data_IF_881439593957
#
_entry.id   IF_881439593957
#
_cell.length_a   1.000
_cell.length_b   1.000
_cell.length_c   1.000
_cell.angle_alpha   90.00
_cell.angle_beta   90.00
_cell.angle_gamma   90.00
#
_symmetry.space_group_name_H-M   'P 1'
#
loop_
_entity.id
_entity.type
_entity.pdbx_description
1 polymer ?
#
# COMPACT_ATOMS: atom_id res chain seq x y z
N UNK A 1 1.95 10.08 -28.25
CA UNK A 1 2.07 8.91 -27.63
C UNK A 1 0.55 8.35 -26.85
N UNK A 2 0.10 7.40 -27.73
CA UNK A 2 -1.48 7.28 -27.56
C UNK A 2 -1.58 6.19 -26.34
N UNK A 3 -2.47 7.02 -25.17
CA UNK A 3 -2.24 5.95 -24.29
C UNK A 3 -2.61 4.78 -24.26
N UNK A 4 -2.30 3.64 -23.68
CA UNK A 4 -3.05 2.35 -23.30
C UNK A 4 -4.73 2.43 -23.33
N UNK A 5 -5.52 1.33 -23.79
CA UNK A 5 -6.60 1.39 -23.48
C UNK A 5 -6.78 1.34 -21.93
N UNK A 6 -6.05 0.34 -21.38
CA UNK A 6 -6.26 0.07 -19.92
C UNK A 6 -6.04 1.53 -19.19
N UNK A 7 -4.80 1.90 -19.35
CA UNK A 7 -4.31 3.64 -18.40
C UNK A 7 -5.82 4.37 -18.62
N UNK A 8 -6.43 4.38 -20.03
CA UNK A 8 -7.34 5.52 -20.23
C UNK A 8 -8.62 5.51 -18.98
N UNK A 9 -8.92 3.75 -19.24
CA UNK A 9 -10.41 3.19 -18.56
C UNK A 9 -9.58 2.94 -17.15
N UNK A 10 -8.70 3.16 -16.34
CA UNK A 10 -8.15 3.12 -15.15
C UNK A 10 -8.55 5.39 -14.80
N UNK A 11 -8.03 5.78 -15.69
CA UNK A 11 -7.80 7.47 -15.17
C UNK A 11 -9.48 7.56 -15.47
N UNK A 12 -10.83 7.07 -15.99
CA UNK A 12 -11.84 6.93 -16.49
C UNK A 12 -12.76 6.56 -15.03
N UNK A 13 -12.39 5.30 -14.59
CA UNK A 13 -12.96 4.91 -13.61
C UNK A 13 -12.54 5.53 -12.26
N UNK A 14 -10.75 6.09 -11.94
CA UNK A 14 -10.43 7.11 -10.98
C UNK A 14 -12.09 8.55 -10.62
N UNK A 15 -11.99 9.04 -11.94
CA UNK A 15 -12.70 9.92 -12.15
C UNK A 15 -13.56 9.54 -11.39
N UNK A 16 -14.64 8.60 -12.01
CA UNK A 16 -16.40 8.02 -11.45
C UNK A 16 -16.33 8.13 -9.91
N UNK A 17 -15.08 7.45 -9.76
CA UNK A 17 -15.38 6.89 -8.19
C UNK A 17 -15.34 7.55 -7.30
N UNK A 18 -14.13 8.74 -7.58
CA UNK A 18 -13.78 9.69 -6.62
C UNK A 18 -15.14 10.63 -6.64
N UNK A 19 -16.05 10.83 -7.03
CA UNK A 19 -17.05 12.33 -7.91
C UNK A 19 -18.33 11.30 -7.13
N UNK A 20 -18.14 9.32 -7.13
CA UNK A 20 -19.45 9.02 -6.64
C UNK A 20 -19.38 9.22 -5.05
N UNK A 21 -18.29 9.10 -4.61
CA UNK A 21 -17.86 8.83 -3.01
C UNK A 21 -18.54 10.20 -2.12
N UNK A 22 -18.78 11.46 -2.39
CA UNK A 22 -19.56 11.99 -2.15
C UNK A 22 -20.96 12.05 -1.81
N UNK A 23 -21.47 11.55 -3.47
CA UNK A 23 -22.73 11.01 -3.40
C UNK A 23 -23.28 10.08 -2.85
N UNK A 24 -22.44 8.78 -2.35
CA UNK A 24 -22.74 8.07 -1.49
C UNK A 24 -23.10 7.96 -0.29
N UNK A 25 -21.87 8.59 0.08
CA UNK A 25 -22.00 9.44 1.92
C UNK A 25 -23.09 10.11 2.23
N UNK A 26 -23.28 11.18 1.44
CA UNK A 26 -25.07 11.54 1.63
C UNK A 26 -26.32 11.00 1.60
N UNK A 27 -26.24 10.08 0.69
CA UNK A 27 -27.34 8.96 0.45
C UNK A 27 -27.37 7.88 1.46
N UNK A 28 -26.25 7.71 2.34
CA UNK A 28 -26.21 6.85 3.24
C UNK A 28 -26.77 6.66 4.74
N UNK A 29 -28.17 6.20 4.83
CA UNK A 29 -28.98 6.00 6.55
C UNK A 29 -28.06 5.17 7.43
N UNK A 30 -27.09 4.47 6.96
CA UNK A 30 -26.49 2.93 8.04
C UNK A 30 -25.57 3.34 8.81
N UNK A 31 -24.74 4.27 7.97
CA UNK A 31 -23.11 4.75 8.48
C UNK A 31 -23.09 6.30 8.31
N UNK A 32 -22.19 6.65 9.32
CA UNK A 32 -21.56 7.98 9.51
C UNK A 32 -21.14 8.49 8.23
N UNK A 33 -21.23 9.87 7.56
CA UNK A 33 -20.88 10.06 6.68
C UNK A 33 -18.96 9.99 6.27
N UNK A 34 -18.27 9.92 7.51
CA UNK A 34 -17.20 10.04 7.32
C UNK A 34 -16.44 8.21 7.35
N UNK A 35 -17.73 8.08 7.69
CA UNK A 35 -17.06 6.46 7.83
C UNK A 35 -17.08 5.85 6.36
N UNK A 36 -18.21 6.07 5.42
CA UNK A 36 -18.66 6.35 4.14
C UNK A 36 -17.51 6.51 3.33
N UNK A 37 -17.40 7.76 3.83
CA UNK A 37 -15.81 8.83 2.92
C UNK A 37 -14.76 7.52 2.92
N UNK A 38 -14.06 7.17 3.96
CA UNK A 38 -12.99 6.66 4.58
C UNK A 38 -12.83 4.99 3.78
N UNK A 39 -14.05 4.17 3.50
CA UNK A 39 -14.44 3.09 3.02
C UNK A 39 -14.09 2.97 1.54
N UNK A 40 -14.70 4.40 1.18
CA UNK A 40 -14.95 4.64 -0.02
C UNK A 40 -13.23 4.70 -1.02
N UNK A 41 -12.57 5.59 -0.59
CA UNK A 41 -11.50 5.65 -0.50
C UNK A 41 -10.40 4.65 -0.45
N UNK A 42 -10.80 3.93 0.55
CA UNK A 42 -9.66 2.86 0.50
C UNK A 42 -9.84 2.20 -0.61
N UNK A 43 -11.16 1.30 -0.65
CA UNK A 43 -11.47 0.54 -1.90
C UNK A 43 -11.05 1.24 -3.41
N UNK A 44 -11.11 2.71 -3.32
CA UNK A 44 -10.54 3.25 -4.71
C UNK A 44 -9.09 3.03 -4.63
N UNK A 45 -8.25 2.97 -3.79
CA UNK A 45 -6.82 3.23 -3.81
C UNK A 45 -6.80 1.69 -3.48
N UNK A 46 -6.87 0.73 -3.08
CA UNK A 46 -7.00 -0.85 -3.67
C UNK A 46 -7.32 -1.13 -4.95
N UNK A 47 -8.76 -1.00 -5.49
CA UNK A 47 -8.47 -1.23 -6.74
C UNK A 47 -7.67 -0.75 -7.75
N UNK A 48 -7.01 0.42 -7.65
CA UNK A 48 -6.36 1.05 -8.68
C UNK A 48 -5.24 0.33 -8.48
N UNK A 49 -4.42 0.04 -7.18
CA UNK A 49 -3.26 -0.83 -6.92
C UNK A 49 -3.09 -1.99 -7.81
N UNK A 50 -4.93 -2.65 -7.58
CA UNK A 50 -5.07 -4.48 -8.23
C UNK A 50 -4.42 -4.19 -9.91
N UNK A 51 -5.44 -2.91 -10.62
CA UNK A 51 -5.46 -3.02 -12.09
C UNK A 51 -3.94 -2.46 -12.10
N UNK A 52 -2.83 -1.55 -11.61
CA UNK A 52 -1.86 -1.49 -11.77
C UNK A 52 -0.81 -2.69 -11.86
N UNK A 53 -0.96 -3.68 -10.97
CA UNK A 53 -0.39 -4.86 -11.17
C UNK A 53 -1.01 -5.82 -12.10
N UNK A 54 -2.14 -5.89 -12.61
CA UNK A 54 -2.60 -6.71 -13.59
C UNK A 54 -2.42 -6.21 -14.99
N UNK A 55 -2.18 -4.87 -15.43
CA UNK A 55 -1.75 -3.88 -16.10
C UNK A 55 0.13 -4.08 -16.44
N UNK A 56 0.64 -4.29 -15.38
CA UNK A 56 2.40 -4.07 -15.11
C UNK A 56 2.45 -5.92 -15.86
N UNK A 57 1.79 -6.51 -15.36
CA UNK A 57 2.17 -8.14 -15.35
C UNK A 57 1.60 -8.81 -17.00
N UNK A 58 0.17 -8.22 -16.91
CA UNK A 58 0.12 -8.27 -18.84
C UNK A 58 1.17 -7.56 -19.89
N UNK A 59 1.42 -6.61 -19.36
CA UNK A 59 2.66 -5.50 -20.24
C UNK A 59 4.22 -6.47 -20.37
N UNK A 60 4.26 -7.53 -19.53
CA UNK A 60 5.74 -7.95 -19.50
C UNK A 60 5.52 -9.59 -20.17
N UNK A 61 3.94 -9.34 -20.67
CA UNK A 61 3.67 -10.90 -21.38
C UNK A 61 3.72 -11.95 -20.85
N UNK A 62 3.35 -12.11 -19.45
CA UNK A 62 3.34 -12.91 -18.41
C UNK A 62 1.92 -13.55 -18.32
N UNK A 63 2.18 -15.22 -18.21
CA UNK A 63 1.06 -16.02 -17.94
C UNK A 63 0.07 -15.70 -17.25
N UNK A 64 -1.18 -14.98 -16.98
CA UNK A 64 -1.93 -14.47 -16.17
C UNK A 64 -2.16 -15.77 -14.98
N UNK A 65 -1.92 -16.87 -15.60
CA UNK A 65 -1.95 -18.23 -13.89
C UNK A 65 -1.50 -18.21 -13.20
N UNK A 66 -0.26 -17.71 -13.66
CA UNK A 66 0.79 -17.72 -12.52
C UNK A 66 0.51 -16.48 -10.68
N UNK A 67 0.26 -15.24 -11.81
CA UNK A 67 -0.06 -14.36 -10.77
C UNK A 67 -1.68 -14.62 -10.12
N UNK A 68 -1.54 -14.21 -8.97
CA UNK A 68 -2.60 -14.24 -7.34
C UNK A 68 -2.53 -12.98 -6.88
N UNK A 69 -3.76 -12.53 -6.36
CA UNK A 69 -4.15 -10.88 -5.94
C UNK A 69 -4.72 -11.52 -4.28
N UNK A 70 -5.15 -12.60 -4.32
CA UNK A 70 -5.69 -13.39 -3.21
C UNK A 70 -5.05 -12.53 -1.58
N UNK A 71 -5.74 -12.07 -0.75
CA UNK A 71 -5.37 -11.56 0.61
C UNK A 71 -5.51 -12.64 1.59
N UNK A 72 -4.10 -13.43 1.82
CA UNK A 72 -4.27 -14.02 3.32
C UNK A 72 -3.75 -13.33 4.18
N UNK A 73 -4.43 -13.87 5.42
CA UNK A 73 -3.93 -13.57 6.89
C UNK A 73 -2.17 -14.56 7.19
N UNK A 74 -1.13 -13.35 7.21
CA UNK A 74 0.28 -13.79 8.09
C UNK A 74 -0.14 -13.65 9.49
N UNK A 75 0.51 -15.02 9.95
CA UNK A 75 0.85 -15.20 11.38
C UNK A 75 2.31 -14.99 11.89
N UNK A 76 2.63 -13.68 12.39
CA UNK A 76 4.35 -13.53 13.02
C UNK A 76 4.27 -14.29 14.32
N UNK A 77 5.39 -14.96 14.23
CA UNK A 77 5.41 -15.63 15.78
C UNK A 77 6.39 -14.60 16.55
N UNK A 78 5.85 -15.29 17.63
CA UNK A 78 6.89 -14.37 18.78
C UNK A 78 8.48 -15.00 18.90
N UNK A 79 9.33 -14.09 18.85
CA UNK A 79 10.18 -13.81 18.92
C UNK A 79 11.04 -14.86 20.37
N UNK A 80 11.50 -15.52 20.21
CA UNK A 80 11.93 -16.59 21.30
C UNK A 80 12.95 -15.68 22.60
N UNK A 81 13.89 -15.10 21.83
CA UNK A 81 14.69 -14.16 22.40
C UNK A 81 13.72 -12.80 23.09
N UNK A 82 12.34 -12.50 22.89
CA UNK A 82 12.04 -12.07 23.56
C UNK A 82 11.58 -12.48 25.31
N UNK A 83 11.40 -13.81 25.26
CA UNK A 83 11.41 -14.65 26.40
C UNK A 83 12.64 -14.54 27.60
N UNK A 84 13.76 -14.20 27.60
CA UNK A 84 14.78 -13.50 28.09
C UNK A 84 14.53 -12.36 28.71
N UNK A 85 13.33 -11.50 27.95
CA UNK A 85 12.98 -9.93 28.88
C UNK A 85 12.02 -10.14 29.53
N UNK A 86 11.02 -11.35 29.70
CA UNK A 86 10.17 -11.68 30.36
C UNK A 86 10.84 -11.38 32.10
N UNK A 87 9.89 -10.50 32.77
CA UNK A 87 10.50 -10.45 34.47
C UNK A 87 9.91 -11.26 35.06
N UNK A 88 8.87 -11.96 34.89
CA UNK A 88 7.98 -12.90 35.44
C UNK A 88 8.09 -14.19 35.17
N UNK A 89 8.75 -15.37 36.07
CA UNK A 89 9.02 -16.33 35.70
C UNK A 89 8.06 -17.40 34.90
N UNK A 90 6.95 -17.08 35.88
CA UNK A 90 5.12 -17.94 35.37
C UNK A 90 5.18 -17.15 34.01
N UNK A 91 4.66 -15.84 34.11
CA UNK A 91 4.47 -15.78 32.22
C UNK A 91 5.59 -16.20 31.59
N UNK A 92 6.42 -16.07 31.83
CA UNK A 92 7.50 -17.14 31.15
C UNK A 92 7.67 -18.32 30.81
N UNK A 93 7.18 -19.00 31.52
CA UNK A 93 6.95 -20.48 31.68
C UNK A 93 5.95 -20.83 30.87
N UNK A 94 4.53 -20.02 31.22
CA UNK A 94 3.25 -19.96 30.91
C UNK A 94 3.54 -19.67 28.94
N UNK A 95 3.99 -18.93 28.64
CA UNK A 95 4.41 -18.28 27.00
C UNK A 95 5.40 -19.65 26.41
N UNK A 96 6.34 -20.30 27.04
CA UNK A 96 7.14 -21.65 26.82
C UNK A 96 6.50 -22.18 26.01
N UNK A 97 5.48 -22.72 27.28
CA UNK A 97 4.57 -23.91 27.11
C UNK A 97 3.82 -24.13 26.12
N UNK A 98 2.86 -22.67 25.63
CA UNK A 98 1.65 -22.46 25.03
C UNK A 98 2.64 -21.67 24.02
N UNK A 99 3.62 -21.92 23.52
CA UNK A 99 4.48 -20.55 22.44
C UNK A 99 3.79 -20.76 20.63
N UNK A 100 3.13 -21.67 20.33
CA UNK A 100 2.42 -21.78 19.05
C UNK A 100 1.14 -20.79 19.40
N UNK A 101 0.36 -20.33 20.42
CA UNK A 101 -1.14 -19.75 20.36
C UNK A 101 -0.17 -18.19 20.80
N UNK A 102 1.14 -17.60 20.40
CA UNK A 102 1.53 -16.35 20.48
C UNK A 102 2.23 -15.92 19.22
N UNK A 103 1.32 -15.59 18.48
CA UNK A 103 1.35 -15.12 17.41
C UNK A 103 0.43 -13.74 16.95
N UNK A 104 1.01 -12.88 16.29
CA UNK A 104 0.37 -11.72 15.77
C UNK A 104 -0.11 -11.82 14.34
N UNK A 105 -1.23 -11.86 14.37
CA UNK A 105 -2.16 -11.60 12.77
C UNK A 105 -2.10 -10.42 11.70
N UNK A 106 -1.35 -10.72 10.73
CA UNK A 106 -0.97 -9.26 10.07
C UNK A 106 -1.32 -9.73 8.55
N UNK A 107 -1.86 -8.26 7.87
CA UNK A 107 -2.14 -8.33 6.13
C UNK A 107 -2.37 -6.87 5.73
N UNK A 108 -1.95 -6.53 5.05
CA UNK A 108 -2.18 -5.62 4.10
C UNK A 108 -3.30 -5.60 3.02
N UNK A 109 -3.70 -4.45 2.23
CA UNK A 109 -4.83 -3.89 1.26
C UNK A 109 -4.19 -4.94 0.07
N UNK A 110 -3.18 -5.07 -0.28
CA UNK A 110 -3.19 -5.97 -1.93
C UNK A 110 -1.63 -6.82 -1.52
N UNK A 111 -1.99 -8.57 -1.47
CA UNK A 111 -0.60 -9.22 -1.90
C UNK A 111 -0.73 -9.38 -3.20
N UNK A 112 0.74 -9.33 -3.53
CA UNK A 112 1.10 -10.42 -4.93
C UNK A 112 1.22 -11.40 -4.84
N UNK A 113 0.88 -12.80 -5.62
CA UNK A 113 1.64 -13.65 -5.80
C UNK A 113 2.19 -14.38 -7.00
N UNK A 114 2.88 -14.88 -7.20
CA UNK A 114 3.75 -15.58 -8.26
C UNK A 114 3.76 -16.84 -7.76
N UNK A 115 2.83 -17.54 -8.87
CA UNK A 115 3.46 -19.10 -8.48
C UNK A 115 3.35 -19.96 -7.15
N UNK A 116 1.87 -19.04 -6.57
CA UNK A 116 1.75 -19.21 -5.21
C UNK A 116 2.51 -18.73 -4.13
N UNK A 117 3.69 -18.23 -4.34
CA UNK A 117 4.49 -17.75 -3.52
C UNK A 117 4.81 -16.41 -3.38
N UNK A 118 4.17 -15.43 -2.09
CA UNK A 118 4.20 -14.37 -1.40
C UNK A 118 5.24 -13.25 -2.12
N UNK A 119 5.02 -12.92 -3.04
CA UNK A 119 6.64 -11.89 -3.31
C UNK A 119 5.97 -10.22 -2.91
N UNK A 120 5.06 -9.83 -3.20
CA UNK A 120 4.83 -8.23 -3.04
C UNK A 120 4.00 -8.13 -1.72
N UNK A 121 4.36 -7.14 -0.87
CA UNK A 121 2.98 -7.01 -0.03
C UNK A 121 3.04 -5.37 -0.29
N UNK A 122 2.00 -5.03 -0.21
CA UNK A 122 1.42 -3.65 -1.13
C UNK A 122 0.21 -2.73 -0.31
N UNK A 123 0.82 -1.64 0.68
CA UNK A 123 -0.30 -1.04 1.58
C UNK A 123 -0.69 0.08 0.58
N UNK A 124 -1.85 0.27 0.98
CA UNK A 124 -2.72 1.23 0.02
C UNK A 124 -3.12 2.55 0.74
N UNK A 125 -3.33 3.83 0.74
CA UNK A 125 -3.89 5.05 1.45
C UNK A 125 -3.76 6.03 0.31
N UNK A 126 -5.14 7.25 0.89
CA UNK A 126 -5.53 7.69 0.54
C UNK A 126 -4.63 8.98 0.30
N UNK A 127 -3.83 9.21 1.51
CA UNK A 127 -2.80 9.85 1.56
C UNK A 127 -2.21 9.83 3.19
N UNK A 128 -0.89 9.74 3.01
CA UNK A 128 -0.09 9.20 4.06
C UNK A 128 1.03 10.21 4.62
N UNK A 129 0.93 10.90 5.94
CA UNK A 129 1.67 11.22 7.08
C UNK A 129 2.54 10.28 7.53
N UNK A 130 3.73 10.97 8.18
CA UNK A 130 4.69 10.46 8.54
C UNK A 130 4.58 9.45 9.83
N UNK A 131 3.25 9.88 10.65
CA UNK A 131 2.68 8.58 11.58
C UNK A 131 2.15 7.95 11.08
N UNK A 132 1.09 7.94 9.86
CA UNK A 132 0.65 6.52 9.02
C UNK A 132 2.09 5.92 8.67
N UNK A 133 3.27 6.50 8.21
CA UNK A 133 4.33 5.59 7.43
C UNK A 133 5.21 4.85 8.60
N UNK A 134 5.16 5.28 9.84
CA UNK A 134 5.78 4.54 11.10
C UNK A 134 5.16 3.13 10.96
N UNK A 135 3.83 3.18 10.99
CA UNK A 135 2.70 1.84 11.12
C UNK A 135 3.37 0.94 10.40
N UNK A 136 3.30 1.49 8.65
CA UNK A 136 3.48 0.82 7.39
C UNK A 136 4.90 0.08 7.65
N UNK A 137 5.98 0.93 8.37
CA UNK A 137 7.15 0.45 8.43
C UNK A 137 7.36 -0.23 9.01
N UNK A 138 6.12 -0.59 10.29
CA UNK A 138 6.37 -1.47 11.51
C UNK A 138 5.73 -3.27 10.97
N UNK A 139 4.63 -2.76 10.28
CA UNK A 139 3.81 -3.67 9.65
C UNK A 139 4.97 -4.61 8.25
N UNK A 140 5.88 -3.83 7.85
CA UNK A 140 6.94 -4.65 6.85
C UNK A 140 7.92 -4.99 7.34
N UNK A 141 8.80 -4.41 8.76
CA UNK A 141 9.17 -4.89 9.23
C UNK A 141 8.70 -6.58 10.03
N UNK A 142 8.01 -6.29 10.49
CA UNK A 142 7.11 -7.63 10.91
C UNK A 142 7.26 -8.96 9.62
N UNK A 143 6.69 -8.39 8.53
CA UNK A 143 6.49 -9.40 7.13
C UNK A 143 7.96 -9.82 6.81
N UNK A 144 9.01 -9.17 6.79
CA UNK A 144 10.12 -9.41 6.53
C UNK A 144 10.63 -10.37 7.46
N UNK A 145 10.14 -10.40 8.54
CA UNK A 145 10.57 -11.74 9.58
C UNK A 145 10.04 -13.16 8.82
N UNK A 146 9.32 -12.98 8.81
CA UNK A 146 8.16 -14.36 8.07
C UNK A 146 8.81 -14.74 6.46
N UNK A 147 8.79 -13.47 5.73
CA UNK A 147 9.59 -13.51 4.03
C UNK A 147 10.71 -12.73 4.04
N UNK A 148 11.36 -12.88 3.79
CA UNK A 148 12.75 -11.88 3.95
C UNK A 148 12.93 -11.14 3.00
N UNK A 149 12.38 -12.14 1.91
CA UNK A 149 12.66 -11.63 -0.13
C UNK A 149 11.40 -11.00 -0.40
N UNK A 150 10.48 -10.71 0.90
CA UNK A 150 9.23 -9.79 0.23
C UNK A 150 9.41 -8.49 0.05
N UNK A 151 9.12 -7.74 -1.62
CA UNK A 151 8.90 -7.01 -1.68
C UNK A 151 7.61 -5.79 -1.14
N UNK A 152 8.48 -4.26 -1.04
CA UNK A 152 7.50 -3.47 0.10
C UNK A 152 7.04 -2.14 -0.62
N UNK A 153 5.14 -2.12 -1.12
CA UNK A 153 5.53 -0.66 -1.94
C UNK A 153 3.89 -0.30 -0.94
N UNK A 154 4.34 1.19 -0.98
CA UNK A 154 3.15 2.07 -0.62
C UNK A 154 2.45 2.90 -1.48
N UNK A 155 1.55 2.62 -2.12
CA UNK A 155 0.74 2.75 -2.94
C UNK A 155 -0.16 3.75 -2.23
N UNK A 156 -0.35 5.53 -2.47
CA UNK A 156 -1.15 6.66 -2.26
C UNK A 156 -1.33 7.14 -3.37
N UNK A 157 -2.87 7.83 -2.95
CA UNK A 157 -3.15 9.03 -4.33
C UNK A 157 -2.43 10.23 -3.96
N UNK A 158 -2.43 10.48 -2.58
CA UNK A 158 -1.74 11.89 -2.14
C UNK A 158 -0.93 11.66 -1.52
N UNK A 159 0.19 12.47 -1.24
CA UNK A 159 1.28 12.56 -0.81
C UNK A 159 1.38 13.99 1.05
N UNK A 160 1.72 13.65 2.31
CA UNK A 160 1.47 14.26 3.38
C UNK A 160 3.09 14.26 4.20
N UNK A 161 4.39 13.46 3.10
CA UNK A 161 5.52 12.85 3.70
C UNK A 161 6.56 13.97 3.30
N UNK A 162 5.93 15.12 2.92
CA UNK A 162 6.96 16.05 2.84
C UNK A 162 7.77 15.73 1.44
N UNK A 163 8.60 17.11 1.00
CA UNK A 163 9.84 16.78 0.09
C UNK A 163 9.25 16.80 -1.02
N UNK A 164 9.99 16.39 -2.18
CA UNK A 164 9.29 15.67 -3.27
C UNK A 164 8.19 14.74 -3.29
N UNK A 165 7.77 13.74 -2.60
CA UNK A 165 7.00 12.57 -2.81
C UNK A 165 5.69 13.26 -3.35
N UNK A 166 5.08 14.21 -3.40
CA UNK A 166 3.58 14.35 -4.24
C UNK A 166 4.15 15.43 -5.52
N UNK A 167 4.95 15.63 -6.24
CA UNK A 167 6.04 16.00 -7.41
C UNK A 167 5.97 14.81 -8.66
N UNK A 168 5.68 15.28 -9.57
CA UNK A 168 5.47 14.65 -10.46
C UNK A 168 6.92 13.98 -11.49
N UNK A 169 8.25 14.00 -10.39
CA UNK A 169 9.65 13.74 -10.81
C UNK A 169 9.48 12.32 -10.13
N UNK A 170 10.19 11.85 -11.87
CA UNK A 170 10.22 10.15 -11.55
C UNK A 170 11.67 10.04 -10.67
N UNK A 171 12.71 10.56 -10.25
CA UNK A 171 13.36 10.28 -9.38
C UNK A 171 12.98 11.08 -8.09
N UNK A 172 12.53 10.33 -6.96
CA UNK A 172 12.35 11.75 -5.81
C UNK A 172 13.85 11.39 -4.48
N UNK A 173 14.18 12.80 -4.31
CA UNK A 173 14.71 12.86 -3.02
C UNK A 173 14.08 12.86 -1.74
N UNK A 174 12.95 12.89 -1.54
CA UNK A 174 12.14 12.65 -0.43
C UNK A 174 12.26 13.82 0.73
N UNK A 175 12.22 13.61 2.05
CA UNK A 175 12.31 14.79 3.02
C UNK A 175 12.84 13.76 3.73
N UNK A 176 13.33 14.96 4.81
CA UNK A 176 14.29 14.49 6.18
C UNK A 176 13.36 13.89 7.14
N UNK A 177 12.70 14.20 7.61
CA UNK A 177 11.83 13.48 8.04
C UNK A 177 11.75 12.17 7.90
N UNK A 178 11.11 12.12 6.57
CA UNK A 178 10.76 10.41 5.71
C UNK A 178 12.17 9.65 6.05
N UNK A 179 13.12 10.35 5.06
CA UNK A 179 14.50 9.47 5.22
C UNK A 179 14.62 9.04 6.75
N UNK A 180 14.68 9.82 7.69
CA UNK A 180 15.16 9.54 9.00
C UNK A 180 14.66 8.32 9.26
N UNK A 181 12.87 8.29 9.26
CA UNK A 181 12.33 7.22 10.08
C UNK A 181 12.45 6.03 8.92
N UNK A 182 12.61 5.86 7.71
CA UNK A 182 13.12 4.77 6.98
C UNK A 182 14.52 4.63 7.64
N UNK A 183 15.55 5.30 8.05
CA UNK A 183 17.36 4.91 8.52
C UNK A 183 16.74 3.86 9.81
N UNK A 184 15.74 3.88 10.18
CA UNK A 184 15.69 3.04 11.57
C UNK A 184 14.53 1.42 11.28
N UNK A 185 14.27 1.49 9.84
CA UNK A 185 14.03 -0.37 9.43
C UNK A 185 14.70 -0.60 8.65
N UNK A 186 15.10 -1.72 8.55
CA UNK A 186 15.62 -2.61 7.72
C UNK A 186 14.74 -2.87 6.57
N UNK A 187 13.55 -2.03 5.71
CA UNK A 187 13.30 -2.64 4.89
C UNK A 187 13.28 -1.86 3.50
N UNK A 188 13.21 -2.12 2.45
CA UNK A 188 13.44 -1.27 1.08
C UNK A 188 11.98 -1.14 1.02
N UNK A 189 11.40 -0.06 0.94
CA UNK A 189 9.93 0.28 0.94
C UNK A 189 9.84 1.34 -0.58
N UNK A 190 9.02 0.87 -1.50
CA UNK A 190 8.53 1.81 -2.55
C UNK A 190 7.58 2.13 -2.95
N UNK A 191 7.47 3.98 -2.39
CA UNK A 191 6.94 4.88 -2.30
C UNK A 191 6.61 5.56 -3.66
N UNK A 192 5.32 5.14 -3.71
CA UNK A 192 4.30 5.73 -5.32
C UNK A 192 2.93 6.48 -4.72
N UNK A 193 3.23 7.90 -5.48
CA UNK A 193 2.09 8.98 -5.47
C UNK A 193 1.70 8.93 -6.56
N UNK A 194 0.07 9.30 -6.69
CA UNK A 194 -0.06 8.88 -7.70
C UNK A 194 -0.83 10.16 -8.15
N UNK A 195 -1.23 11.61 -7.10
CA UNK A 195 -1.85 12.58 -7.41
C UNK A 195 -0.80 13.73 -7.03
N UNK A 196 -0.54 14.84 -8.14
CA UNK A 196 0.10 15.30 -8.05
C UNK A 196 -0.05 16.65 -6.96
N UNK A 197 0.87 17.25 -5.82
CA UNK A 197 0.76 18.29 -4.96
C UNK A 197 0.42 17.90 -4.04
N UNK A 198 0.60 18.18 -2.51
CA UNK A 198 0.60 17.85 -1.08
C UNK A 198 -1.03 17.48 -0.88
N UNK A 199 -0.93 16.48 -0.14
CA UNK A 199 -2.40 16.99 0.57
C UNK A 199 -3.02 17.73 1.58
N UNK A 200 -4.22 18.47 1.19
CA UNK A 200 -4.25 19.88 1.96
C UNK A 200 -5.59 19.28 2.84
N UNK A 201 -5.30 19.46 4.19
CA UNK A 201 -6.58 18.49 5.07
C UNK A 201 -8.08 18.78 4.42
N UNK A 202 -7.91 20.30 4.73
CA UNK A 202 -9.10 21.14 4.34
C UNK A 202 -9.64 20.96 3.41
N UNK A 203 -9.12 20.47 1.88
CA UNK A 203 -9.25 20.29 0.17
C UNK A 203 -9.32 19.01 -0.25
N UNK A 204 -10.28 18.42 0.43
CA UNK A 204 -10.72 16.57 0.15
C UNK A 204 -11.08 16.34 -0.97
N UNK A 205 -10.12 15.17 -2.06
CA UNK A 205 -10.22 14.95 -3.15
C UNK A 205 -11.54 14.51 -3.83
N UNK A 206 -12.68 14.05 -2.72
CA UNK A 206 -14.10 13.46 -2.72
C UNK A 206 -15.18 14.76 -3.50
N UNK A 207 -14.41 15.97 -2.81
CA UNK A 207 -15.38 17.09 -2.91
C UNK A 207 -15.12 17.75 -4.23
N UNK A 208 -15.65 18.01 -5.55
CA UNK A 208 -15.69 17.84 -6.51
C UNK A 208 -14.93 19.27 -6.64
N UNK A 209 -15.05 20.32 -5.93
CA UNK A 209 -14.19 21.25 -6.37
C UNK A 209 -12.95 21.21 -5.98
N UNK A 210 -12.35 20.33 -5.13
CA UNK A 210 -11.11 20.05 -4.94
C UNK A 210 -10.54 18.75 -5.47
N UNK A 211 -11.33 18.20 -6.40
CA UNK A 211 -11.04 17.19 -7.13
C UNK A 211 -9.21 17.20 -8.00
N UNK A 212 -8.47 16.12 -7.34
CA UNK A 212 -7.25 16.60 -8.44
C UNK A 212 -7.58 15.29 -9.58
N UNK A 213 -7.07 15.54 -10.59
CA UNK A 213 -6.69 14.56 -11.96
C UNK A 213 -6.03 13.60 -11.57
N UNK A 214 -5.94 12.34 -12.21
CA UNK A 214 -5.08 11.43 -12.05
C UNK A 214 -4.30 11.29 -13.36
N UNK A 215 -3.05 11.74 -13.73
CA UNK A 215 -2.37 11.83 -14.43
C UNK A 215 -1.88 10.48 -15.00
N UNK A 216 -1.43 10.79 -16.68
CA UNK A 216 -0.94 9.61 -17.02
C UNK A 216 0.52 9.15 -16.80
N UNK A 217 0.79 10.36 -16.43
CA UNK A 217 2.67 10.33 -15.91
C UNK A 217 2.92 9.70 -14.67
N UNK A 218 2.00 10.06 -14.09
CA UNK A 218 2.05 9.11 -12.64
C UNK A 218 1.65 7.95 -12.57
N UNK A 219 0.60 7.27 -13.07
CA UNK A 219 0.36 6.19 -13.87
C UNK A 219 1.29 5.23 -14.58
N UNK A 220 2.13 5.93 -15.16
CA UNK A 220 3.22 5.05 -15.59
C UNK A 220 4.54 5.34 -14.94
N UNK A 221 4.72 6.02 -14.21
CA UNK A 221 5.72 5.83 -13.02
C UNK A 221 5.39 4.56 -12.18
N UNK A 222 4.34 4.78 -11.94
CA UNK A 222 4.18 3.69 -10.82
C UNK A 222 4.01 2.11 -11.43
N UNK A 223 3.70 2.21 -12.92
CA UNK A 223 3.69 0.82 -13.93
C UNK A 223 5.32 0.61 -13.40
N UNK A 224 6.03 1.66 -14.44
CA UNK A 224 7.21 1.06 -14.13
C UNK A 224 8.33 0.21 -13.27
N UNK A 225 7.87 1.17 -11.85
CA UNK A 225 8.43 0.40 -10.61
C UNK A 225 7.52 -0.80 -10.45
N UNK A 226 6.17 -1.19 -10.61
CA UNK A 226 5.47 -2.28 -10.43
C UNK A 226 6.11 -3.50 -11.49
N UNK A 227 6.72 -2.62 -12.29
CA UNK A 227 7.30 -3.92 -13.56
C UNK A 227 8.45 -4.31 -13.23
N UNK A 228 9.20 -3.61 -13.09
CA UNK A 228 10.78 -3.82 -12.52
C UNK A 228 10.30 -4.85 -11.42
N UNK A 229 10.00 -4.92 -10.36
CA UNK A 229 9.71 -5.63 -8.94
C UNK A 229 9.00 -6.84 -9.61
N UNK A 230 8.09 -7.13 -10.31
CA UNK A 230 7.64 -8.46 -10.96
C UNK A 230 8.25 -9.33 -11.77
N UNK A 231 9.38 -8.36 -12.59
CA UNK A 231 10.15 -8.95 -13.58
C UNK A 231 11.57 -9.70 -12.88
N UNK A 232 11.59 -9.30 -11.44
CA UNK A 232 12.63 -9.68 -11.13
C UNK A 232 12.59 -11.18 -10.51
N UNK A 233 10.80 -11.37 -10.06
CA UNK A 233 10.67 -12.89 -9.18
C UNK A 233 9.80 -13.23 -10.38
N UNK A 234 9.85 -13.17 -11.34
CA UNK A 234 9.06 -13.81 -12.75
C UNK A 234 10.27 -14.90 -12.91
N UNK A 235 10.94 -14.56 -13.06
CA UNK A 235 12.48 -15.58 -13.36
C UNK A 235 12.15 -16.93 -12.97
#
# INVERSE_FOLDING_TARGET
MKLSKDIQSLINAYKFLVKGIDKKAKHSDDRAYGGVIRAGKGLLVESITKSLVEIAWKELGLNSKRLSLEKQTVKIPLKEIYLERIKSPEVKKYIKENLKDFYYTLKTDVHVYIDKKFEMAIECKAYTENAMLKRILVDFTLFKQVYPNLDFVLLQLESQLGGDYSSPNYVKYGSPSTHTLLSYFDIGLNILTLLEGERKVDKPIHKSEYYKPLDSKSILTALEVIKSLLKEKAK
#
